data_IF_962084406280
#
_entry.id   IF_962084406280
#
_cell.length_a   1.000
_cell.length_b   1.000
_cell.length_c   1.000
_cell.angle_alpha   90.00
_cell.angle_beta   90.00
_cell.angle_gamma   90.00
#
_symmetry.space_group_name_H-M   'P 1'
#
loop_
_entity.id
_entity.type
_entity.pdbx_description
1 polymer ?
#
# COMPACT_ATOMS: atom_id res chain seq x y z
N UNK A 1 -2.11 7.14 -2.35
CA UNK A 1 -2.46 5.90 -2.36
C UNK A 1 -3.79 6.17 -1.33
N UNK A 2 -4.94 5.51 -1.85
CA UNK A 2 -6.63 6.06 -1.26
C UNK A 2 -6.76 4.84 0.18
N UNK A 3 -6.41 3.99 -0.34
CA UNK A 3 -6.76 2.75 0.82
C UNK A 3 -6.37 3.29 2.07
N UNK A 4 -5.12 3.57 2.49
CA UNK A 4 -4.45 3.56 3.59
C UNK A 4 -5.34 5.21 4.51
N UNK A 5 -5.31 6.23 3.48
CA UNK A 5 -6.06 7.06 4.30
C UNK A 5 -7.22 6.98 5.08
N UNK A 6 -8.12 6.09 4.21
CA UNK A 6 -9.35 5.59 5.04
C UNK A 6 -9.24 5.22 6.47
N UNK A 7 -8.39 4.51 6.42
CA UNK A 7 -7.94 3.66 7.93
C UNK A 7 -6.77 4.37 8.88
N UNK A 8 -6.23 5.53 8.56
CA UNK A 8 -5.58 6.43 9.50
C UNK A 8 -5.51 7.63 9.38
N UNK A 9 -6.38 7.94 9.16
CA UNK A 9 -7.23 9.68 9.09
C UNK A 9 -7.05 10.01 10.03
N UNK A 10 -7.42 9.71 11.35
CA UNK A 10 -7.37 10.18 12.80
C UNK A 10 -6.20 10.44 13.27
N UNK A 11 -4.85 9.79 12.40
CA UNK A 11 -3.48 9.25 12.70
C UNK A 11 -2.86 10.68 12.17
N UNK A 12 -3.23 11.14 11.07
CA UNK A 12 -2.85 11.81 9.67
C UNK A 12 -2.41 13.27 10.67
N UNK A 13 -2.85 14.24 10.96
CA UNK A 13 -2.81 15.39 11.92
C UNK A 13 -1.39 15.30 12.88
N UNK A 14 -1.24 14.22 13.16
CA UNK A 14 -0.15 13.84 14.43
C UNK A 14 1.09 13.63 13.49
N UNK A 15 1.36 13.03 12.32
CA UNK A 15 2.63 12.57 11.84
C UNK A 15 2.70 13.56 10.58
N UNK A 16 1.69 14.22 9.66
CA UNK A 16 1.91 15.12 8.82
C UNK A 16 1.01 15.98 8.76
N UNK A 17 0.53 16.87 9.24
CA UNK A 17 -0.60 18.31 9.09
C UNK A 17 -0.11 19.04 8.15
N UNK A 18 0.72 19.13 7.46
CA UNK A 18 1.00 20.06 6.28
C UNK A 18 0.22 19.28 5.16
N UNK A 19 0.00 18.04 5.09
CA UNK A 19 -0.67 16.87 4.57
C UNK A 19 -2.25 17.49 4.56
N UNK A 20 -2.62 18.50 5.40
CA UNK A 20 -3.60 19.01 5.61
C UNK A 20 -3.81 20.17 5.40
N UNK A 21 -2.82 20.93 5.26
CA UNK A 21 -2.63 22.39 4.36
C UNK A 21 -3.53 22.51 2.86
N UNK A 22 -4.10 21.22 2.17
CA UNK A 22 -4.41 21.07 0.63
C UNK A 22 -5.68 20.63 1.06
N UNK A 23 -6.94 21.04 1.78
CA UNK A 23 -7.93 20.52 2.11
C UNK A 23 -8.05 19.69 2.63
N UNK A 24 -9.43 18.57 3.19
CA UNK A 24 -9.59 18.11 4.22
C UNK A 24 -8.92 16.61 3.47
N UNK A 25 -8.73 15.24 4.42
CA UNK A 25 -8.71 14.58 4.34
C UNK A 25 -9.79 13.48 3.28
N UNK A 26 -10.83 13.82 3.91
CA UNK A 26 -12.54 13.40 2.92
C UNK A 26 -11.96 13.85 1.47
N UNK A 27 -11.48 15.12 1.13
CA UNK A 27 -11.26 15.27 -0.04
C UNK A 27 -10.10 14.86 -0.69
N UNK A 28 -9.34 14.54 -0.07
CA UNK A 28 -8.01 13.94 -1.11
C UNK A 28 -8.48 12.44 -1.14
N UNK A 29 -9.67 11.63 -0.16
CA UNK A 29 -10.05 10.48 -0.54
C UNK A 29 -10.44 9.77 -1.30
N UNK A 30 -12.05 11.23 -1.35
CA UNK A 30 -12.71 10.90 -2.43
C UNK A 30 -12.02 11.42 -3.43
N UNK A 31 -11.27 12.52 -3.83
CA UNK A 31 -10.14 12.11 -5.19
C UNK A 31 -9.68 11.12 -5.78
N UNK A 32 -9.18 10.83 -4.95
CA UNK A 32 -8.60 9.14 -4.43
C UNK A 32 -9.52 8.28 -5.05
N UNK A 33 -10.81 7.99 -5.04
CA UNK A 33 -12.13 7.69 -5.33
C UNK A 33 -12.51 7.70 -6.93
N UNK A 34 -12.53 8.67 -7.11
CA UNK A 34 -13.17 9.00 -8.19
C UNK A 34 -11.60 9.16 -9.79
N UNK A 35 -10.60 9.21 -9.16
CA UNK A 35 -9.72 8.69 -9.93
C UNK A 35 -9.34 7.08 -9.88
N UNK A 36 -9.68 6.47 -9.24
CA UNK A 36 -9.87 4.77 -9.30
C UNK A 36 -10.80 4.47 -10.58
N UNK A 37 -12.22 5.33 -10.13
CA UNK A 37 -13.66 5.10 -11.02
C UNK A 37 -12.81 5.46 -12.63
N UNK A 38 -12.02 6.42 -12.76
CA UNK A 38 -11.57 7.24 -14.14
C UNK A 38 -11.01 6.24 -14.93
N UNK A 39 -10.45 4.67 -14.61
CA UNK A 39 -9.81 4.14 -14.79
C UNK A 39 -11.02 2.69 -15.11
N UNK A 40 -12.32 2.69 -14.63
CA UNK A 40 -13.02 1.79 -15.66
C UNK A 40 -12.82 1.94 -16.90
N UNK A 41 -12.65 0.59 -17.52
CA UNK A 41 -12.97 0.03 -18.89
C UNK A 41 -14.38 0.28 -19.39
N UNK A 42 -14.67 0.24 -20.31
CA UNK A 42 -16.15 -0.38 -21.04
C UNK A 42 -16.69 -1.38 -20.69
N UNK A 43 -15.74 -2.62 -20.73
CA UNK A 43 -15.80 -3.84 -20.43
C UNK A 43 -16.47 -3.76 -18.74
N UNK A 44 -16.78 -2.76 -17.82
CA UNK A 44 -16.37 -3.09 -16.40
C UNK A 44 -15.37 -3.16 -15.89
N UNK A 45 -14.68 -3.77 -15.73
CA UNK A 45 -13.67 -3.91 -15.29
C UNK A 45 -12.49 -2.38 -14.90
N UNK A 46 -11.39 -2.75 -14.19
CA UNK A 46 -10.57 -1.55 -13.78
C UNK A 46 -9.19 -1.75 -14.77
N UNK A 47 -8.82 -1.41 -15.35
CA UNK A 47 -7.16 -1.01 -15.90
C UNK A 47 -6.18 -0.15 -15.04
N UNK A 48 -4.81 -0.37 -15.43
CA UNK A 48 -3.79 0.46 -14.87
C UNK A 48 -3.86 1.80 -14.23
N UNK A 49 -4.05 2.43 -16.13
CA UNK A 49 -4.07 3.48 -16.25
C UNK A 49 -5.54 3.97 -16.63
N UNK A 50 -5.43 5.57 -16.50
CA UNK A 50 -7.18 5.75 -17.54
C UNK A 50 -6.70 5.61 -18.55
N UNK A 51 -7.56 5.35 -19.06
CA UNK A 51 -8.18 5.14 -20.57
C UNK A 51 -7.20 3.67 -21.05
N UNK A 52 -6.75 3.36 -20.33
CA UNK A 52 -6.82 1.30 -20.40
C UNK A 52 -8.17 0.73 -20.71
N UNK A 53 -7.86 -0.41 -21.96
CA UNK A 53 -9.12 -0.91 -22.43
C UNK A 53 -8.93 -1.55 -21.71
N UNK A 54 -8.01 -2.52 -21.50
CA UNK A 54 -7.80 -4.41 -20.77
C UNK A 54 -8.10 -3.88 -19.33
N UNK A 55 -8.93 -4.50 -18.53
CA UNK A 55 -9.04 -4.66 -17.05
C UNK A 55 -8.21 -5.53 -16.95
N UNK A 56 -7.47 -5.57 -15.53
CA UNK A 56 -6.69 -6.17 -14.85
C UNK A 56 -7.68 -6.88 -13.57
N UNK A 57 -7.56 -8.32 -13.60
CA UNK A 57 -8.66 -9.44 -12.49
C UNK A 57 -8.39 -8.67 -11.23
N UNK A 58 -7.04 -9.10 -10.65
CA UNK A 58 -6.92 -8.48 -9.36
C UNK A 58 -6.72 -7.07 -8.95
N UNK A 59 -6.47 -5.96 -9.96
CA UNK A 59 -7.13 -4.84 -10.03
C UNK A 59 -7.87 -4.04 -9.80
N UNK A 60 -8.68 -5.17 -10.57
CA UNK A 60 -10.56 -4.94 -10.47
C UNK A 60 -10.83 -5.29 -8.91
N UNK A 61 -10.38 -6.54 -8.73
CA UNK A 61 -10.90 -7.53 -7.38
C UNK A 61 -10.39 -6.23 -6.28
N UNK A 62 -9.39 -5.57 -5.91
CA UNK A 62 -8.94 -4.62 -5.32
C UNK A 62 -9.89 -3.10 -5.45
N UNK A 63 -9.91 -2.72 -6.29
CA UNK A 63 -10.51 -1.80 -6.43
C UNK A 63 -11.97 -1.84 -5.93
N UNK A 64 -12.72 -2.75 -6.01
CA UNK A 64 -13.86 -3.23 -5.58
C UNK A 64 -13.99 -3.70 -4.19
N UNK A 65 -13.23 -3.79 -3.81
CA UNK A 65 -12.83 -4.06 -2.19
C UNK A 65 -12.47 -2.55 -1.32
N UNK A 66 -11.66 -2.01 -2.17
CA UNK A 66 -11.70 -0.33 -2.08
C UNK A 66 -12.69 0.62 -2.05
N UNK A 67 -13.61 0.18 -2.92
CA UNK A 67 -14.71 0.71 -2.84
C UNK A 67 -16.21 0.57 -2.18
N UNK A 68 -16.15 -0.87 -1.85
CA UNK A 68 -17.11 -1.34 -0.41
C UNK A 68 -16.68 -0.91 0.64
N UNK A 69 -14.85 -0.76 0.87
CA UNK A 69 -14.70 -0.41 2.28
C UNK A 69 -14.98 1.34 1.94
N UNK A 70 -15.38 1.98 1.20
CA UNK A 70 -15.64 3.20 1.09
C UNK A 70 -16.94 3.70 1.16
N UNK A 71 -17.58 3.03 0.44
CA UNK A 71 -19.30 3.10 0.90
C UNK A 71 -19.50 3.19 2.16
N UNK A 72 -18.98 1.75 3.04
CA UNK A 72 -19.41 1.45 4.64
C UNK A 72 -18.82 2.68 5.57
N UNK A 73 -18.08 3.68 4.68
CA UNK A 73 -17.55 4.55 5.32
C UNK A 73 -18.14 6.18 5.13
N UNK A 74 -19.17 5.55 3.87
CA UNK A 74 -19.58 6.92 3.78
C UNK A 74 -19.60 7.74 2.49
N UNK A 75 -18.19 7.39 2.03
CA UNK A 75 -17.93 8.17 0.64
C UNK A 75 -18.68 7.84 -0.37
N UNK A 76 -18.96 8.83 -1.55
CA UNK A 76 -19.62 8.47 -2.60
C UNK A 76 -19.24 8.21 -3.56
N UNK A 77 -20.07 6.62 -3.72
CA UNK A 77 -19.25 5.45 -4.80
C UNK A 77 -20.60 5.26 -5.80
N UNK A 78 -20.78 5.68 -7.40
CA UNK A 78 -21.63 5.46 -7.68
C UNK A 78 -22.59 4.06 -7.76
N UNK A 79 -23.36 3.50 -7.67
CA UNK A 79 -23.60 2.18 -7.65
C UNK A 79 -23.61 1.42 -8.96
N UNK A 80 -24.03 1.79 -10.11
CA UNK A 80 -23.92 1.65 -11.28
C UNK A 80 -22.99 0.73 -11.30
N UNK A 81 -21.84 2.17 -11.30
CA UNK A 81 -20.09 1.85 -11.64
C UNK A 81 -19.59 0.37 -11.15
N UNK A 82 -20.01 0.41 -9.24
CA UNK A 82 -19.58 -0.45 -8.55
C UNK A 82 -20.31 -2.19 -9.49
N UNK A 83 -21.27 -2.10 -9.63
CA UNK A 83 -22.30 -3.16 -9.53
C UNK A 83 -21.89 -3.24 -11.47
N UNK A 84 -21.22 -2.67 -12.16
CA UNK A 84 -21.02 -2.98 -13.33
C UNK A 84 -19.39 -3.95 -13.29
N UNK A 85 -18.28 -3.42 -11.79
CA UNK A 85 -17.51 -3.81 -11.65
C UNK A 85 -17.45 -5.45 -11.35
N UNK A 86 -18.33 -5.61 -10.45
CA UNK A 86 -18.87 -7.02 -9.31
C UNK A 86 -18.88 -7.62 -10.94
N UNK A 87 -20.11 -7.27 -11.55
CA UNK A 87 -20.26 -8.26 -12.46
C UNK A 87 -19.19 -8.54 -13.43
N UNK A 88 -18.31 -7.73 -13.75
CA UNK A 88 -17.52 -8.15 -14.80
C UNK A 88 -16.59 -9.18 -14.02
N UNK A 89 -15.99 -8.66 -12.72
CA UNK A 89 -15.36 -9.59 -11.75
C UNK A 89 -15.82 -10.88 -11.54
N UNK A 90 -17.01 -10.91 -11.50
CA UNK A 90 -17.77 -12.55 -11.12
C UNK A 90 -17.58 -13.15 -13.03
N UNK A 91 -17.99 -12.65 -14.33
CA UNK A 91 -17.96 -13.35 -15.24
C UNK A 91 -16.26 -13.72 -15.64
N UNK A 92 -15.19 -12.76 -14.66
CA UNK A 92 -13.89 -13.57 -15.14
C UNK A 92 -13.50 -14.22 -13.51
N UNK A 93 -14.04 -14.80 -13.21
CA UNK A 93 -13.81 -14.99 -11.67
C UNK A 93 -12.94 -16.49 -11.87
N UNK A 94 -13.04 -17.44 -12.71
CA UNK A 94 -12.42 -18.47 -12.84
C UNK A 94 -11.46 -18.38 -14.31
N UNK A 95 -11.37 -17.04 -14.84
CA UNK A 95 -10.98 -17.30 -16.72
C UNK A 95 -9.40 -17.36 -16.30
N UNK A 96 -8.79 -18.55 -16.68
CA UNK A 96 -7.07 -18.09 -16.74
C UNK A 96 -6.63 -18.55 -17.90
N UNK A 97 -7.25 -18.34 -19.04
CA UNK A 97 -7.10 -17.75 -20.66
C UNK A 97 -6.89 -16.96 -20.87
N UNK A 98 -7.29 -15.75 -20.12
CA UNK A 98 -6.44 -14.35 -20.62
C UNK A 98 -5.54 -14.10 -20.88
N UNK A 99 -4.25 -14.36 -20.69
CA UNK A 99 -3.47 -14.18 -20.74
C UNK A 99 -2.70 -13.56 -19.35
N UNK A 100 -1.33 -13.40 -19.35
CA UNK A 100 -0.44 -12.68 -17.83
C UNK A 100 -1.63 -12.17 -16.88
N UNK A 101 -2.52 -10.87 -17.66
CA UNK A 101 -3.26 -10.42 -16.41
C UNK A 101 -4.09 -10.76 -16.02
N UNK A 102 -4.66 -12.26 -16.46
CA UNK A 102 -5.48 -13.07 -15.89
C UNK A 102 -5.01 -14.42 -15.73
N UNK A 103 -3.74 -14.73 -15.86
CA UNK A 103 -2.85 -15.57 -15.19
C UNK A 103 -2.45 -15.17 -13.84
N UNK A 104 -1.43 -15.91 -13.07
CA UNK A 104 -1.17 -15.66 -12.06
C UNK A 104 -1.90 -14.68 -10.99
N UNK A 105 -3.12 -14.71 -10.95
CA UNK A 105 -4.06 -13.96 -10.30
C UNK A 105 -4.58 -14.93 -9.12
N UNK A 106 -4.84 -13.97 -8.47
CA UNK A 106 -4.98 -14.61 -6.74
C UNK A 106 -6.41 -15.33 -6.52
N UNK A 107 -6.99 -16.34 -7.22
CA UNK A 107 -7.88 -16.70 -7.30
C UNK A 107 -8.35 -16.54 -5.85
N UNK A 108 -7.97 -16.67 -4.39
CA UNK A 108 -8.90 -16.80 -3.47
C UNK A 108 -8.94 -14.86 -3.26
N UNK A 109 -7.96 -14.65 -3.48
CA UNK A 109 -8.57 -12.98 -2.96
C UNK A 109 -9.82 -12.33 -4.34
N UNK A 110 -10.12 -12.62 -5.30
CA UNK A 110 -11.32 -12.88 -6.10
C UNK A 110 -12.48 -13.05 -5.71
N UNK A 111 -12.06 -14.69 -5.21
CA UNK A 111 -13.21 -15.24 -4.28
C UNK A 111 -13.92 -14.32 -2.73
N UNK A 112 -12.90 -13.82 -2.32
CA UNK A 112 -13.26 -13.30 -0.93
C UNK A 112 -13.97 -11.88 -1.61
N UNK A 113 -13.85 -11.36 -2.55
CA UNK A 113 -13.92 -9.85 -2.75
C UNK A 113 -15.57 -10.51 -3.50
N UNK A 114 -15.47 -11.46 -4.09
CA UNK A 114 -17.49 -11.25 -4.98
C UNK A 114 -18.22 -11.87 -3.20
N UNK A 115 -17.18 -12.98 -2.73
CA UNK A 115 -18.33 -13.02 -1.13
C UNK A 115 -18.71 -11.63 -0.43
N UNK A 116 -17.53 -10.44 -0.64
CA UNK A 116 -18.38 -9.52 0.41
C UNK A 116 -18.83 -8.43 -0.38
N UNK A 117 -18.77 -8.76 -2.01
CA UNK A 117 -19.65 -7.98 -2.80
C UNK A 117 -21.28 -8.83 -2.65
N UNK A 118 -21.51 -9.37 -2.17
CA UNK A 118 -22.79 -10.03 -2.08
C UNK A 118 -23.13 -11.39 -3.09
N UNK A 119 -21.89 -12.00 -4.02
CA UNK A 119 -21.92 -12.58 -4.63
C UNK A 119 -21.11 -13.87 -4.43
N UNK A 120 -21.38 -14.90 -3.79
CA UNK A 120 -20.66 -15.36 -2.83
C UNK A 120 -20.59 -16.96 -4.12
N UNK A 121 -19.24 -17.17 -4.65
CA UNK A 121 -19.28 -18.85 -5.33
C UNK A 121 -19.00 -20.31 -4.14
N UNK A 122 -19.98 -19.96 -4.02
CA UNK A 122 -19.55 -21.01 -2.22
C UNK A 122 -19.48 -22.68 -3.04
N UNK A 123 -20.10 -22.92 -3.54
CA UNK A 123 -19.45 -24.79 -4.22
C UNK A 123 -18.20 -24.66 -4.92
N UNK A 124 -17.70 -23.59 -5.72
CA UNK A 124 -16.82 -23.01 -6.64
C UNK A 124 -15.49 -23.24 -5.83
N UNK A 125 -15.57 -22.15 -4.43
CA UNK A 125 -14.91 -22.31 -3.31
C UNK A 125 -14.60 -23.62 -2.64
N UNK A 126 -15.22 -23.73 -2.29
CA UNK A 126 -15.57 -25.27 -1.22
C UNK A 126 -14.66 -26.60 -2.66
N UNK A 127 -14.54 -26.17 -3.63
CA UNK A 127 -14.07 -27.41 -4.29
C UNK A 127 -12.75 -27.02 -4.39
N UNK A 128 -12.29 -25.69 -4.90
CA UNK A 128 -11.01 -24.97 -5.06
C UNK A 128 -10.06 -25.53 -3.55
N UNK A 129 -10.87 -24.82 -2.28
CA UNK A 129 -10.30 -25.11 -1.30
C UNK A 129 -9.79 -26.52 -1.29
N UNK A 130 -10.63 -27.46 -1.63
CA UNK A 130 -10.65 -29.00 -1.25
C UNK A 130 -9.53 -29.41 -2.25
N UNK A 131 -9.19 -28.78 -3.42
CA UNK A 131 -8.12 -29.34 -4.22
C UNK A 131 -7.37 -28.40 -3.63
N UNK A 132 -6.85 -27.48 -3.23
CA UNK A 132 -5.48 -27.07 -2.72
C UNK A 132 -4.98 -27.62 -1.09
N UNK A 133 -6.44 -27.47 -0.67
CA UNK A 133 -5.84 -29.12 1.01
C UNK A 133 -5.51 -30.35 0.59
N UNK A 134 -5.83 -30.64 -0.11
CA UNK A 134 -5.28 -32.24 -1.08
C UNK A 134 -4.03 -32.68 -0.97
N UNK A 135 -2.93 -30.95 -0.82
CA UNK A 135 -1.69 -30.93 -0.82
C UNK A 135 -1.13 -30.48 0.14
N UNK A 136 0.25 -30.56 0.39
CA UNK A 136 0.58 -29.60 1.76
C UNK A 136 1.06 -27.85 1.03
N UNK A 137 0.57 -26.64 1.72
CA UNK A 137 1.32 -26.01 1.18
C UNK A 137 3.00 -25.71 1.32
N UNK A 138 2.90 -25.26 -0.23
CA UNK A 138 4.30 -25.25 -0.68
C UNK A 138 4.90 -23.93 -0.78
N UNK A 139 4.57 -22.95 -0.64
CA UNK A 139 4.61 -21.40 -1.11
C UNK A 139 3.80 -20.61 -0.32
N UNK A 140 4.28 -19.48 0.67
CA UNK A 140 3.60 -18.04 1.01
C UNK A 140 2.10 -18.02 0.08
N UNK A 141 2.03 -17.96 -1.13
CA UNK A 141 1.09 -17.68 -1.97
C UNK A 141 -0.19 -18.76 -2.14
N UNK A 142 0.14 -20.06 -1.73
CA UNK A 142 -0.53 -21.05 -1.25
C UNK A 142 -1.24 -20.80 -0.26
N UNK A 143 -0.74 -20.81 0.70
CA UNK A 143 -1.10 -20.20 2.18
C UNK A 143 -2.14 -18.78 2.17
N UNK A 144 -1.77 -18.00 1.28
CA UNK A 144 -2.29 -16.83 1.25
C UNK A 144 -4.04 -17.19 0.24
N UNK A 145 -3.60 -17.94 -0.56
CA UNK A 145 -4.95 -18.74 -1.03
C UNK A 145 -6.20 -19.31 -0.70
N UNK A 146 -5.42 -20.01 0.43
CA UNK A 146 -5.83 -20.98 1.06
C UNK A 146 -6.83 -20.20 1.89
N UNK A 147 -5.91 -19.37 2.71
CA UNK A 147 -6.51 -18.80 3.96
C UNK A 147 -7.92 -17.26 3.25
N UNK A 148 -7.75 -17.12 2.26
CA UNK A 148 -8.81 -15.92 1.09
C UNK A 148 -9.93 -17.04 0.50
N UNK A 149 -9.98 -18.24 0.47
CA UNK A 149 -10.75 -19.19 0.11
C UNK A 149 -11.73 -19.49 0.97
N UNK A 150 -10.77 -19.99 2.36
CA UNK A 150 -11.85 -19.88 3.79
C UNK A 150 -12.46 -18.66 4.11
N UNK A 151 -12.07 -17.49 4.13
CA UNK A 151 -12.42 -16.57 4.75
C UNK A 151 -13.55 -15.79 3.78
N UNK A 152 -13.41 -16.72 2.32
CA UNK A 152 -14.64 -16.29 1.22
C UNK A 152 -16.14 -16.89 1.86
N UNK A 153 -15.51 -18.24 2.07
CA UNK A 153 -16.54 -19.17 2.91
C UNK A 153 -17.41 -18.69 4.24
N UNK A 154 -16.42 -18.23 5.01
CA UNK A 154 -16.75 -17.28 6.51
C UNK A 154 -17.66 -16.06 6.33
N UNK A 155 -17.56 -15.56 5.08
CA UNK A 155 -17.85 -14.46 4.79
C UNK A 155 -19.37 -14.48 4.34
N UNK A 156 -19.50 -15.79 3.54
CA UNK A 156 -20.73 -16.21 2.91
C UNK A 156 -21.77 -17.21 4.03
N UNK A 157 -21.16 -17.25 5.44
CA UNK A 157 -21.74 -17.99 6.44
C UNK A 157 -21.35 -19.04 6.82
N UNK A 158 -20.84 -19.73 6.15
CA UNK A 158 -20.06 -21.15 5.84
C UNK A 158 -18.72 -21.18 6.91
N UNK A 159 -19.17 -21.42 8.41
CA UNK A 159 -18.20 -21.01 9.37
C UNK A 159 -17.15 -22.41 9.67
N UNK A 160 -17.48 -23.43 8.96
CA UNK A 160 -16.32 -25.19 8.76
C UNK A 160 -14.89 -24.10 9.12
N UNK A 161 -14.36 -23.49 8.91
CA UNK A 161 -12.95 -23.17 8.80
C UNK A 161 -12.57 -21.71 9.89
N UNK A 162 -13.87 -21.58 10.33
CA UNK A 162 -13.49 -20.26 11.62
C UNK A 162 -12.13 -20.53 12.35
N UNK A 163 -12.48 -21.65 12.99
CA UNK A 163 -10.80 -22.09 13.94
C UNK A 163 -9.56 -22.27 13.23
N UNK A 164 -9.19 -22.48 11.91
CA UNK A 164 -8.47 -22.07 10.71
C UNK A 164 -8.10 -20.79 10.30
N UNK A 165 -8.64 -20.14 10.45
CA UNK A 165 -9.06 -18.65 10.41
C UNK A 165 -8.36 -17.37 11.94
N UNK A 166 -8.78 -18.20 12.83
CA UNK A 166 -8.55 -17.90 13.78
C UNK A 166 -6.80 -18.05 14.13
N UNK A 167 -6.25 -19.30 13.83
CA UNK A 167 -5.04 -19.82 13.79
C UNK A 167 -4.20 -18.70 12.31
N UNK A 168 -3.74 -17.67 12.92
CA UNK A 168 -2.77 -16.88 11.78
C UNK A 168 -1.35 -18.03 12.07
N UNK A 169 -0.55 -17.50 10.55
CA UNK A 169 0.63 -17.93 10.50
C UNK A 169 1.04 -16.68 10.87
N UNK A 170 1.91 -16.88 11.91
CA UNK A 170 2.80 -15.41 12.14
C UNK A 170 4.47 -16.28 12.34
N UNK A 171 5.20 -17.11 11.82
CA UNK A 171 6.51 -17.20 11.48
C UNK A 171 6.68 -15.79 10.64
N UNK A 172 8.58 -15.84 11.17
CA UNK A 172 8.86 -14.85 10.55
C UNK A 172 8.91 -14.29 9.26
N UNK A 173 8.98 -13.32 8.73
CA UNK A 173 9.35 -12.71 7.29
C UNK A 173 10.38 -13.40 6.23
N UNK A 174 10.15 -13.95 5.44
CA UNK A 174 11.00 -14.09 4.21
C UNK A 174 11.25 -13.86 3.23
N UNK A 175 10.66 -12.42 3.31
CA UNK A 175 11.03 -11.19 2.44
C UNK A 175 10.71 -11.40 0.72
N UNK A 176 9.98 -12.79 0.43
CA UNK A 176 10.13 -12.87 -0.80
C UNK A 176 8.98 -12.46 -1.26
N UNK A 177 9.35 -12.04 -2.75
CA UNK A 177 8.54 -11.09 -3.31
C UNK A 177 8.17 -11.89 -5.30
N UNK A 178 6.98 -11.85 -5.42
CA UNK A 178 7.09 -12.67 -6.68
C UNK A 178 6.65 -11.51 -7.99
N UNK A 179 7.52 -11.85 -9.10
CA UNK A 179 6.79 -10.67 -10.36
C UNK A 179 5.52 -11.71 -11.32
N UNK A 180 4.66 -11.49 -10.41
CA UNK A 180 3.59 -11.60 -11.07
C UNK A 180 1.96 -10.60 -10.72
N UNK A 181 1.19 -10.88 -11.68
CA UNK A 181 -0.24 -10.03 -11.39
C UNK A 181 -0.44 -10.38 -10.17
N UNK A 182 -0.27 -10.59 -9.48
CA UNK A 182 -1.23 -10.74 -7.84
C UNK A 182 -0.03 -9.59 -6.64
N UNK A 183 1.01 -8.89 -6.99
CA UNK A 183 1.84 -8.03 -6.77
C UNK A 183 2.53 -9.19 -5.63
N UNK A 184 2.53 -10.61 -5.22
CA UNK A 184 2.75 -10.93 -3.76
C UNK A 184 4.27 -10.25 -3.59
N UNK A 185 4.14 -9.98 -2.03
CA UNK A 185 5.33 -10.06 -1.45
C UNK A 185 4.74 -10.98 -0.16
N UNK A 186 5.99 -11.62 1.27
CA UNK A 186 5.77 -11.89 2.40
C UNK A 186 4.79 -11.32 2.92
N UNK A 187 5.29 -9.73 3.17
CA UNK A 187 4.74 -8.52 4.05
C UNK A 187 3.39 -8.28 3.38
N UNK A 188 3.21 -8.36 2.21
CA UNK A 188 2.34 -7.80 1.37
C UNK A 188 1.04 -8.66 2.03
N UNK A 189 1.23 -9.81 1.98
CA UNK A 189 0.40 -11.12 2.35
C UNK A 189 0.08 -10.82 4.09
N UNK A 190 0.63 -10.62 4.33
CA UNK A 190 0.60 -10.91 6.13
C UNK A 190 -0.43 -9.39 6.26
N UNK A 191 -0.13 -8.42 5.95
CA UNK A 191 -0.72 -7.10 5.72
C UNK A 191 -2.01 -7.62 4.93
N UNK A 192 -2.47 -7.83 3.90
CA UNK A 192 -3.75 -8.48 3.86
C UNK A 192 -4.45 -9.64 4.59
N UNK A 193 -4.04 -10.38 4.78
CA UNK A 193 -4.73 -11.56 5.65
C UNK A 193 -4.69 -10.73 6.96
N UNK A 194 -4.24 -9.76 8.15
CA UNK A 194 -4.71 -8.45 9.49
C UNK A 194 -5.95 -8.30 8.53
N UNK A 195 -5.84 -7.71 7.20
CA UNK A 195 -7.26 -6.66 6.97
C UNK A 195 -8.35 -7.73 7.01
N UNK A 196 -8.58 -8.96 6.53
CA UNK A 196 -9.25 -9.78 6.01
C UNK A 196 -9.62 -10.26 7.65
N UNK A 197 -8.92 -10.73 8.08
CA UNK A 197 -8.75 -11.01 9.61
C UNK A 197 -10.00 -10.32 9.86
N UNK A 198 -9.35 -8.85 10.45
CA UNK A 198 -10.63 -8.02 10.87
C UNK A 198 -11.49 -7.69 10.65
N UNK A 199 -11.86 -7.86 9.40
CA UNK A 199 -13.01 -7.47 8.62
C UNK A 199 -14.06 -8.95 9.13
N UNK A 200 -13.30 -10.06 9.11
CA UNK A 200 -13.82 -11.45 9.73
C UNK A 200 -14.83 -11.06 11.46
N UNK A 201 -13.28 -10.87 12.05
CA UNK A 201 -13.48 -11.31 13.36
C UNK A 201 -13.34 -9.90 14.58
N UNK A 202 -13.03 -8.59 13.87
CA UNK A 202 -12.43 -7.41 14.31
C UNK A 202 -11.24 -7.22 15.05
N UNK A 203 -10.93 -6.76 16.25
CA UNK A 203 -9.59 -6.58 17.03
C UNK A 203 -9.29 -7.74 17.61
N UNK A 204 -10.22 -9.12 17.67
CA UNK A 204 -9.91 -10.18 18.31
C UNK A 204 -8.49 -10.56 18.61
N UNK A 205 -8.22 -10.86 20.20
CA UNK A 205 -6.61 -10.80 20.62
C UNK A 205 -5.78 -11.98 19.80
N UNK A 206 -6.17 -12.64 18.77
CA UNK A 206 -5.61 -13.84 18.50
C UNK A 206 -4.96 -12.92 16.60
N UNK A 207 -5.40 -11.77 17.07
CA UNK A 207 -4.70 -11.42 15.44
C UNK A 207 -3.46 -10.11 15.69
N UNK A 208 -3.30 -10.02 17.38
CA UNK A 208 -2.29 -9.53 17.75
C UNK A 208 -1.04 -9.63 17.10
N UNK A 209 -0.97 -10.73 17.30
CA UNK A 209 0.74 -11.48 17.74
C UNK A 209 0.89 -11.24 15.78
N UNK A 210 0.26 -11.41 14.71
CA UNK A 210 0.15 -10.81 13.02
C UNK A 210 0.01 -9.26 13.02
N UNK A 211 -0.35 -8.50 13.72
CA UNK A 211 -0.63 -6.97 13.96
C UNK A 211 0.58 -6.79 13.58
N UNK A 212 1.47 -6.98 15.37
CA UNK A 212 2.86 -6.70 16.08
C UNK A 212 4.39 -7.47 14.92
N UNK A 213 4.05 -8.37 13.89
CA UNK A 213 4.08 -8.96 12.87
C UNK A 213 4.90 -8.10 11.77
N UNK A 214 3.24 -7.27 11.15
CA UNK A 214 3.35 -6.22 10.38
C UNK A 214 4.07 -5.14 10.44
N UNK A 215 3.41 -4.77 11.83
CA UNK A 215 4.02 -3.67 12.31
C UNK A 215 6.20 -3.74 12.65
N UNK A 216 6.32 -4.64 12.88
CA UNK A 216 7.65 -5.06 12.63
C UNK A 216 8.44 -4.98 11.38
N UNK A 217 8.05 -5.60 10.50
CA UNK A 217 7.87 -5.87 9.14
C UNK A 217 8.26 -4.14 8.65
N UNK A 218 7.20 -3.37 8.92
CA UNK A 218 7.20 -1.97 8.42
C UNK A 218 8.14 -0.93 9.25
N UNK A 219 8.65 -1.45 10.10
CA UNK A 219 9.90 -0.47 10.95
C UNK A 219 11.02 -1.43 10.53
N UNK A 220 11.36 -2.88 9.65
CA UNK A 220 12.64 -3.42 9.74
C UNK A 220 13.70 -2.27 9.08
N UNK A 221 13.08 -1.62 8.08
CA UNK A 221 13.88 -0.73 7.17
C UNK A 221 13.32 1.06 6.86
N UNK A 222 14.77 1.61 7.11
CA UNK A 222 14.27 2.89 7.05
C UNK A 222 14.05 3.75 5.85
N UNK A 223 14.60 3.25 4.61
CA UNK A 223 14.29 3.78 3.20
C UNK A 223 13.17 3.02 2.66
N UNK A 224 12.11 3.93 2.45
CA UNK A 224 10.41 3.47 1.80
C UNK A 224 10.83 2.68 0.57
N UNK A 225 12.06 3.31 -0.36
CA UNK A 225 12.21 2.85 -1.82
C UNK A 225 12.74 0.91 -1.60
N UNK A 226 12.88 0.95 -0.38
CA UNK A 226 12.86 -1.00 0.08
C UNK A 226 11.70 -1.60 -0.12
N UNK A 227 10.16 -1.15 0.17
CA UNK A 227 9.19 -1.35 -0.05
C UNK A 227 8.34 -1.21 -1.15
N UNK A 228 7.70 -1.90 -1.48
CA UNK A 228 6.52 -1.80 -2.36
C UNK A 228 5.36 -1.08 -1.70
N UNK A 229 4.58 -0.31 -3.15
CA UNK A 229 3.17 -0.19 -2.54
C UNK A 229 2.30 -0.99 -2.18
N UNK A 230 2.26 -2.38 -2.39
CA UNK A 230 1.21 -3.53 -1.93
C UNK A 230 1.68 -3.39 -0.95
N UNK A 231 2.79 -3.67 0.19
CA UNK A 231 3.37 -3.73 1.26
C UNK A 231 2.57 -2.43 1.65
N UNK A 232 3.29 -1.45 1.77
CA UNK A 232 2.50 -0.24 2.35
C UNK A 232 1.18 0.27 2.77
N UNK A 233 0.34 -0.06 1.13
CA UNK A 233 -1.44 -0.76 1.18
C UNK A 233 -1.82 -1.89 2.35
N UNK A 234 -1.15 -2.59 2.09
CA UNK A 234 -1.73 -3.68 3.04
C UNK A 234 -1.32 -3.57 4.40
N UNK A 235 -0.21 -3.08 4.83
CA UNK A 235 0.57 -3.52 5.85
C UNK A 235 -0.11 -2.17 6.68
N UNK A 236 0.13 -1.00 6.43
CA UNK A 236 -0.37 0.17 6.93
C UNK A 236 -2.29 0.66 7.34
N UNK A 237 -2.76 -0.26 6.10
CA UNK A 237 -4.36 -0.05 5.91
C UNK A 237 -4.84 -1.05 7.17
N UNK A 238 -4.21 -2.22 7.69
CA UNK A 238 -4.89 -3.64 8.60
C UNK A 238 -4.20 -3.03 9.69
N UNK A 239 -2.85 -1.84 9.94
CA UNK A 239 -2.98 -1.66 11.30
C UNK A 239 -3.55 -0.44 11.60
N UNK A 240 -4.12 0.24 10.72
CA UNK A 240 -5.11 1.21 10.72
C UNK A 240 -6.29 0.82 11.23
N UNK A 241 -6.48 -0.19 10.64
CA UNK A 241 -8.19 -0.66 11.46
C UNK A 241 -7.90 -1.68 12.80
N UNK A 242 -7.16 -1.74 13.04
CA UNK A 242 -6.36 -2.55 14.41
C UNK A 242 -6.12 -1.49 15.20
N UNK A 243 -5.20 -0.11 14.98
CA UNK A 243 -5.25 0.75 15.79
C UNK A 243 -6.96 1.51 16.42
N UNK A 244 -6.95 1.44 17.90
CA UNK A 244 -8.11 1.76 18.53
C UNK A 244 -7.79 2.85 19.39
N UNK A 245 -8.97 3.59 20.09
CA UNK A 245 -8.40 5.16 20.83
C UNK A 245 -7.36 5.07 21.74
N UNK A 246 -6.44 5.55 21.35
CA UNK A 246 -4.96 5.59 22.39
C UNK A 246 -5.62 5.98 23.57
N UNK A 247 -4.59 5.10 24.79
CA UNK A 247 -4.77 5.66 25.73
C UNK A 247 -4.52 6.91 26.42
N UNK A 248 -5.07 7.53 27.40
CA UNK A 248 -4.43 8.94 27.75
C UNK A 248 -2.98 8.83 28.18
N UNK A 249 -2.66 9.86 27.06
CA UNK A 249 -0.76 9.61 27.31
C UNK A 249 -0.97 10.66 29.20
N UNK A 250 0.13 10.56 30.03
CA UNK A 250 0.04 10.93 31.19
C UNK A 250 0.48 12.63 30.66
N UNK A 251 0.30 13.65 31.61
CA UNK A 251 1.01 15.16 30.71
C UNK A 251 2.61 15.14 30.88
N UNK A 252 3.00 15.66 29.97
CA UNK A 252 4.33 15.55 29.34
C UNK A 252 5.33 16.73 29.17
N UNK A 253 6.37 17.01 29.01
CA UNK A 253 6.94 18.46 28.67
C UNK A 253 8.04 17.87 27.62
N UNK A 254 8.30 18.54 26.45
CA UNK A 254 9.19 18.02 25.76
C UNK A 254 10.09 19.42 26.27
N UNK A 255 11.35 19.07 25.88
CA UNK A 255 12.87 19.87 26.44
C UNK A 255 13.50 19.92 25.57
N UNK A 256 14.29 20.89 24.98
CA UNK A 256 15.19 21.09 23.66
C UNK A 256 16.42 22.24 24.04
N UNK A 257 17.13 21.69 24.09
CA UNK A 257 18.23 22.97 24.65
C UNK A 257 18.34 23.20 25.58
N UNK A 258 18.03 22.61 27.08
CA UNK A 258 16.96 23.75 28.01
C UNK A 258 15.79 24.48 28.18
N UNK A 259 15.23 24.19 26.68
CA UNK A 259 14.04 25.18 26.59
C UNK A 259 12.47 24.09 26.27
N UNK A 260 11.61 24.51 27.21
CA UNK A 260 10.51 24.05 27.10
C UNK A 260 9.78 24.51 25.99
N UNK A 261 9.36 22.99 24.91
CA UNK A 261 8.60 23.33 23.99
C UNK A 261 7.45 22.93 24.03
N UNK A 262 6.48 23.97 23.92
CA UNK A 262 4.79 23.62 23.79
C UNK A 262 4.33 22.76 22.83
N UNK A 263 3.42 21.88 23.40
CA UNK A 263 2.67 20.42 22.38
C UNK A 263 2.07 21.54 20.89
N UNK A 264 2.03 20.66 20.56
CA UNK A 264 1.45 21.51 18.86
C UNK A 264 -0.41 21.23 18.75
N UNK A 265 -1.12 22.53 19.42
CA UNK A 265 -2.55 22.31 19.41
C UNK A 265 -3.10 21.74 18.49
N UNK A 266 -3.06 22.12 17.17
CA UNK A 266 -3.20 21.52 15.77
C UNK A 266 -3.01 19.85 16.00
N UNK A 267 -1.70 19.39 16.20
CA UNK A 267 -0.97 18.16 16.04
C UNK A 267 -1.87 17.01 17.24
N UNK A 268 -2.34 17.78 18.39
CA UNK A 268 -2.69 16.75 19.19
C UNK A 268 -3.78 16.70 19.49
N UNK A 269 -4.63 15.24 19.04
CA UNK A 269 -5.78 14.83 19.36
C UNK A 269 -5.86 13.41 19.59
N UNK A 270 -6.84 13.02 20.42
CA UNK A 270 -7.10 12.09 20.57
C UNK A 270 -6.64 11.39 22.65
N UNK A 271 -5.80 12.34 22.84
CA UNK A 271 -4.93 11.78 24.00
C UNK A 271 -3.64 11.70 23.37
N UNK A 272 -2.96 12.06 22.61
CA UNK A 272 -1.47 11.73 22.43
C UNK A 272 -1.10 13.47 22.07
N UNK A 273 0.32 13.53 22.34
CA UNK A 273 0.91 14.71 22.10
C UNK A 273 2.04 14.94 21.06
N UNK A 274 2.08 15.78 20.33
CA UNK A 274 3.05 15.91 19.25
C UNK A 274 3.49 17.04 19.71
N UNK A 275 4.79 17.47 19.08
CA UNK A 275 5.83 18.70 19.41
C UNK A 275 6.32 19.11 17.93
N UNK A 276 6.84 20.44 17.32
CA UNK A 276 7.16 20.99 16.41
C UNK A 276 8.44 21.79 16.62
N UNK A 277 9.93 21.30 16.01
CA UNK A 277 11.11 21.94 16.65
C UNK A 277 11.64 22.49 15.18
N UNK A 278 11.50 23.81 14.61
CA UNK A 278 12.45 24.22 13.99
C UNK A 278 13.89 23.95 14.03
N UNK A 279 14.54 24.26 13.12
CA UNK A 279 16.36 24.29 12.65
C UNK A 279 16.50 22.65 13.89
N UNK A 280 16.31 21.51 14.60
CA UNK A 280 16.74 20.37 14.72
C UNK A 280 18.05 19.54 14.60
N UNK A 281 18.18 19.87 13.27
CA UNK A 281 19.58 19.51 13.34
C UNK A 281 20.95 20.86 13.87
N UNK A 282 20.70 21.41 14.55
CA UNK A 282 21.30 22.22 15.49
C UNK A 282 21.16 21.96 17.18
N UNK A 283 20.91 21.06 17.45
CA UNK A 283 21.02 21.23 18.71
C UNK A 283 22.24 19.82 19.35
N UNK A 284 21.91 19.73 20.70
CA UNK A 284 22.67 18.74 21.42
C UNK A 284 21.72 18.24 22.54
N UNK A 285 20.53 18.36 22.41
CA UNK A 285 19.90 17.39 23.41
C UNK A 285 18.13 17.40 23.33
N UNK A 286 17.27 16.43 23.45
CA UNK A 286 16.36 16.27 23.32
C UNK A 286 15.88 15.47 24.82
N UNK A 287 14.82 16.16 25.66
CA UNK A 287 14.42 15.39 27.01
C UNK A 287 12.51 15.12 26.79
N UNK A 288 12.02 14.17 27.08
CA UNK A 288 10.70 13.89 27.18
C UNK A 288 10.64 13.61 28.80
N UNK A 289 10.05 14.90 29.50
CA UNK A 289 9.92 14.41 30.79
C UNK A 289 8.36 14.02 31.09
N UNK A 290 7.93 12.88 31.59
CA UNK A 290 6.29 12.60 31.96
C UNK A 290 6.01 12.96 33.57
N UNK A 291 5.01 13.46 33.58
CA UNK A 291 4.74 14.22 35.08
C UNK A 291 4.22 12.51 35.79
N UNK A 292 4.01 11.52 35.18
CA UNK A 292 3.77 9.92 35.38
C UNK A 292 4.25 9.27 35.17
N UNK A 293 4.83 8.02 35.72
CA UNK A 293 4.68 6.58 35.14
C UNK A 293 3.45 6.30 34.02
N UNK A 294 3.88 5.72 32.39
CA UNK A 294 2.64 5.72 31.91
C UNK A 294 2.32 4.20 31.90
N UNK A 295 0.25 4.31 32.27
CA UNK A 295 -0.60 3.17 32.42
C UNK A 295 0.21 1.62 31.45
N UNK A 296 0.68 1.99 29.77
CA UNK A 296 0.70 1.25 29.10
C UNK A 296 1.83 1.70 28.26
N UNK A 297 2.82 0.86 28.17
CA UNK A 297 3.81 1.17 26.82
C UNK A 297 3.91 2.49 25.93
N UNK A 298 4.76 3.22 26.10
CA UNK A 298 4.46 4.76 25.05
C UNK A 298 4.97 4.34 23.39
N UNK A 299 5.20 4.87 22.86
CA UNK A 299 6.07 4.44 21.57
C UNK A 299 6.17 6.35 21.55
N UNK A 300 7.55 6.63 21.43
CA UNK A 300 8.10 7.75 20.88
C UNK A 300 8.54 8.02 19.12
N UNK A 301 7.60 8.65 18.69
CA UNK A 301 8.32 8.97 17.17
C UNK A 301 8.88 10.00 16.75
N UNK A 302 10.24 10.11 15.81
CA UNK A 302 11.12 11.48 16.37
C UNK A 302 11.34 11.47 14.50
N UNK A 303 10.62 12.46 14.13
CA UNK A 303 11.14 12.57 12.52
C UNK A 303 11.23 13.93 12.54
N UNK A 304 13.02 13.67 10.99
CA UNK A 304 13.62 14.88 10.97
C UNK A 304 13.53 14.90 9.62
N UNK A 305 12.77 16.27 8.92
CA UNK A 305 12.67 16.51 7.77
C UNK A 305 14.00 17.57 7.36
N UNK A 306 14.85 17.47 6.09
CA UNK A 306 15.76 18.52 6.20
C UNK A 306 16.20 18.61 4.68
N UNK A 307 16.69 19.09 3.83
CA UNK A 307 17.30 18.71 2.54
C UNK A 307 19.13 18.88 3.15
N UNK A 308 19.89 17.29 2.36
CA UNK A 308 21.03 17.12 2.95
C UNK A 308 21.97 17.75 1.61
N UNK A 309 22.90 19.00 1.91
CA UNK A 309 23.78 19.27 0.69
C UNK A 309 24.30 18.66 -0.43
N UNK A 310 24.84 17.40 0.18
CA UNK A 310 25.56 16.40 -0.64
C UNK A 310 25.42 14.95 -0.37
N UNK A 311 24.14 14.73 -0.99
CA UNK A 311 23.55 13.52 -1.22
C UNK A 311 24.04 12.89 -2.29
N UNK A 312 25.47 11.98 -2.38
CA UNK A 312 25.85 10.98 -3.41
C UNK A 312 24.79 10.27 -3.18
N UNK A 313 23.65 10.40 -4.60
CA UNK A 313 22.58 9.13 -5.09
C UNK A 313 23.17 7.66 -5.34
N UNK A 314 23.26 6.90 -4.76
CA UNK A 314 23.83 5.38 -4.85
C UNK A 314 23.40 5.45 -6.62
N UNK A 315 24.69 5.14 -7.28
CA UNK A 315 24.89 4.43 -8.39
C UNK A 315 24.48 2.93 -8.48
N UNK A 316 23.13 2.26 -8.76
CA UNK A 316 23.43 0.99 -8.71
C UNK A 316 22.31 0.26 -9.77
N UNK A 317 22.71 -1.06 -9.88
CA UNK A 317 21.71 -1.68 -10.38
C UNK A 317 21.06 -2.86 -10.30
N UNK A 318 19.57 -3.13 -9.82
CA UNK A 318 19.11 -4.50 -8.82
C UNK A 318 18.52 -4.77 -9.81
N UNK A 319 18.84 -5.81 -11.27
CA UNK A 319 18.56 -6.74 -11.90
C UNK A 319 18.22 -5.76 -13.18
N UNK A 320 18.19 -4.27 -13.24
CA UNK A 320 17.60 -3.26 -13.70
C UNK A 320 19.03 -2.01 -13.98
N UNK A 321 18.95 -2.15 -15.49
CA UNK A 321 19.85 -0.51 -16.05
C UNK A 321 19.26 -0.24 -16.68
N UNK A 322 19.99 1.05 -16.69
CA UNK A 322 18.76 2.34 -17.49
C UNK A 322 20.28 3.31 -17.83
N UNK A 323 21.08 3.43 -19.09
CA UNK A 323 21.73 4.02 -19.48
C UNK A 323 20.49 5.52 -20.42
N UNK A 324 21.33 6.25 -20.01
CA UNK A 324 21.15 7.89 -20.79
C UNK A 324 21.96 8.36 -21.86
N UNK A 325 21.58 8.56 -22.94
CA UNK A 325 22.17 9.29 -23.63
C UNK A 325 21.43 10.63 -24.54
N UNK A 326 21.84 11.46 -24.78
CA UNK A 326 21.64 12.76 -25.42
C UNK A 326 22.42 12.90 -26.92
N UNK A 327 20.94 13.28 -27.94
CA UNK A 327 21.94 13.63 -29.27
C UNK A 327 21.17 14.76 -29.95
N UNK A 328 21.58 15.29 -31.11
CA UNK A 328 21.49 16.59 -31.48
C UNK A 328 20.55 15.78 -32.85
N UNK A 329 19.48 16.68 -33.32
CA UNK A 329 18.51 16.34 -34.42
C UNK A 329 18.73 15.41 -35.95
N UNK A 330 20.59 15.47 -35.96
CA UNK A 330 21.21 15.05 -36.69
C UNK A 330 22.09 13.49 -36.08
N UNK A 331 21.24 13.12 -35.01
CA UNK A 331 21.63 11.74 -34.62
C UNK A 331 23.62 12.23 -34.29
N UNK A 332 23.84 13.41 -34.07
CA UNK A 332 25.42 13.35 -33.25
C UNK A 332 25.08 13.44 -31.90
N UNK A 333 26.08 12.72 -31.08
CA UNK A 333 26.09 13.03 -29.17
C UNK A 333 26.53 14.05 -29.07
N UNK A 334 25.51 14.60 -28.08
CA UNK A 334 26.02 16.25 -27.72
C UNK A 334 26.38 16.20 -25.83
N UNK A 335 27.28 17.56 -25.57
CA UNK A 335 27.56 17.53 -24.21
C UNK A 335 26.95 18.57 -23.93
N UNK A 336 25.71 18.17 -22.74
CA UNK A 336 25.14 18.80 -21.65
C UNK A 336 25.51 20.05 -21.44
N UNK A 337 27.10 20.53 -21.27
CA UNK A 337 27.84 21.91 -21.20
C UNK A 337 27.87 22.94 -22.22
N UNK A 338 27.32 22.30 -22.99
CA UNK A 338 27.58 23.21 -24.31
C UNK A 338 26.58 23.71 -24.97
N UNK A 339 25.18 23.55 -24.48
CA UNK A 339 23.83 23.65 -25.21
C UNK A 339 23.81 25.42 -25.43
N UNK A 340 23.01 25.61 -26.52
CA UNK A 340 22.48 27.15 -26.37
C UNK A 340 20.95 26.95 -26.14
N UNK A 341 20.36 27.97 -25.52
CA UNK A 341 18.30 28.15 -25.32
C UNK A 341 18.11 27.90 -27.04
N UNK A 342 17.16 27.39 -26.12
CA UNK A 342 16.10 26.62 -27.29
C UNK A 342 16.24 25.77 -28.41
N UNK A 343 17.61 25.17 -28.16
CA UNK A 343 18.50 23.73 -29.16
C UNK A 343 17.30 22.94 -28.45
N UNK A 344 16.89 22.22 -29.86
CA UNK A 344 16.41 20.90 -29.58
C UNK A 344 17.04 19.60 -29.55
N UNK A 345 17.28 18.74 -28.68
CA UNK A 345 17.54 17.60 -28.64
C UNK A 345 16.90 16.40 -28.33
N UNK A 346 17.33 15.77 -28.65
CA UNK A 346 16.83 13.92 -28.37
C UNK A 346 17.49 13.21 -27.19
N UNK A 347 16.60 13.17 -26.40
CA UNK A 347 17.23 11.81 -25.33
C UNK A 347 16.83 10.41 -25.55
N UNK A 348 17.77 9.40 -25.40
CA UNK A 348 17.89 8.12 -25.36
C UNK A 348 17.99 7.76 -24.27
N UNK A 349 16.87 6.15 -23.77
CA UNK A 349 16.52 5.76 -23.04
C UNK A 349 17.16 4.41 -22.99
N UNK A 350 18.31 3.40 -22.90
CA UNK A 350 18.13 2.42 -23.16
C UNK A 350 17.68 1.19 -21.61
N UNK A 351 17.34 0.59 -21.84
CA UNK A 351 17.23 -0.09 -20.71
C UNK A 351 17.06 -1.73 -20.63
N UNK A 352 18.24 -2.48 -19.61
CA UNK A 352 18.96 -3.81 -20.06
C UNK A 352 17.85 -4.67 -18.47
N UNK A 353 17.58 -5.58 -18.74
CA UNK A 353 17.27 -6.87 -17.64
C UNK A 353 18.66 -7.83 -17.54
N UNK A 354 18.91 -7.31 -16.60
CA UNK A 354 20.05 -8.55 -15.79
C UNK A 354 19.39 -9.25 -14.61
N UNK A 355 18.46 -9.31 -14.68
CA UNK A 355 17.82 -10.18 -13.71
C UNK A 355 17.86 -11.40 -13.93
N UNK A 356 17.90 -11.86 -14.85
CA UNK A 356 18.22 -13.89 -15.39
C UNK A 356 16.34 -14.20 -15.41
N UNK A 357 15.56 -13.39 -15.47
CA UNK A 357 14.07 -13.69 -15.63
C UNK A 357 13.33 -12.11 -16.16
N UNK A 358 12.25 -12.69 -16.46
CA UNK A 358 11.24 -11.60 -17.41
C UNK A 358 10.76 -11.04 -16.04
N UNK A 359 10.67 -9.75 -16.58
CA UNK A 359 10.54 -8.32 -15.48
C UNK A 359 9.08 -8.01 -16.22
N UNK A 360 7.97 -7.96 -15.75
CA UNK A 360 7.04 -7.20 -15.84
C UNK A 360 7.06 -5.74 -14.95
N UNK A 361 5.79 -5.23 -15.05
CA UNK A 361 5.60 -4.09 -14.56
C UNK A 361 6.51 -2.96 -14.32
N UNK A 362 7.51 -2.86 -15.80
CA UNK A 362 8.74 -1.80 -15.65
C UNK A 362 8.11 -0.29 -15.31
N UNK A 363 8.65 0.44 -14.87
CA UNK A 363 8.27 1.72 -14.76
C UNK A 363 9.38 2.35 -15.11
N UNK A 364 9.97 3.75 -16.12
CA UNK A 364 10.54 4.14 -16.35
C UNK A 364 10.33 5.72 -15.71
N UNK A 365 11.52 6.28 -14.84
CA UNK A 365 10.93 7.93 -14.21
C UNK A 365 12.48 8.50 -14.39
N UNK A 366 12.13 9.46 -15.65
CA UNK A 366 13.61 10.53 -16.32
C UNK A 366 13.14 11.55 -15.41
N UNK A 367 13.88 12.24 -14.93
CA UNK A 367 14.15 13.90 -14.46
C UNK A 367 14.49 14.53 -15.16
N UNK A 368 14.16 15.37 -16.01
CA UNK A 368 14.72 16.30 -16.62
C UNK A 368 15.24 17.25 -15.42
N UNK A 369 16.11 18.10 -16.10
CA UNK A 369 16.87 19.37 -15.02
C UNK A 369 15.93 20.36 -15.72
N UNK A 370 16.09 21.37 -14.72
CA UNK A 370 15.29 22.69 -14.59
C UNK A 370 15.78 23.60 -16.35
N UNK A 371 15.11 24.19 -16.95
CA UNK A 371 15.35 25.04 -17.95
C UNK A 371 15.11 24.13 -19.26
N UNK A 372 14.55 22.90 -19.11
CA UNK A 372 14.86 21.72 -20.14
C UNK A 372 13.16 21.92 -20.29
N UNK A 373 12.41 21.46 -21.64
CA UNK A 373 10.96 21.59 -21.89
C UNK A 373 10.94 20.26 -22.66
N UNK A 374 9.74 19.99 -22.48
CA UNK A 374 9.86 18.23 -23.21
C UNK A 374 8.54 18.67 -24.05
N UNK A 375 8.72 18.50 -25.38
CA UNK A 375 8.13 18.50 -26.79
C UNK A 375 6.66 17.69 -26.71
#
# INVERSE_FOLDING_TARGET
>A
MTRPLLYVQDLLPMIDPDLLAEGTIDDKIQAGIDRLLSMQTPSGGFGIWPGDDQPVLFGTAYVIHLLLDAKDKGFKVPDAALADAVTWLDHNAENTDGGPKFRGTHPGYVQYVLARAGKPHTAVVAKMLADQLATPASTGQDVEGRYLLMAALQASGDRRYEKALRTLDVSDLNWRRANDWSYYSDLRRRGLTLAVYHELFGTSGEGVPLADLVARGLRQHKDSYRYTTQELMWGVSSLGKWVGKGAKMPAAKLVFDDKTVAASKDRSKGGELAWQIGAGSRSQSLHLDLDAAPATPLALVVTTEGIKPDVALPTGAHGLTVDRSWYAPTGDPVKLSELELGQLVYVELVVGNNSGSRVENVAIVDRIPAGWEIE
#
